data_IF_648565877941
#
_entry.id   IF_648565877941
#
_cell.length_a   1.000
_cell.length_b   1.000
_cell.length_c   1.000
_cell.angle_alpha   90.00
_cell.angle_beta   90.00
_cell.angle_gamma   90.00
#
_symmetry.space_group_name_H-M   'P 1'
#
loop_
_entity.id
_entity.type
_entity.pdbx_description
1 polymer ?
#
# COMPACT_ATOMS: atom_id res chain seq x y z
N UNK A 1 -55.25 -12.32 -27.21
CA UNK A 1 -54.96 -11.12 -26.60
C UNK A 1 -54.66 -12.03 -25.24
N UNK A 2 -53.52 -11.64 -24.63
CA UNK A 2 -52.16 -11.85 -23.76
C UNK A 2 -53.02 -12.03 -22.30
N UNK A 3 -52.35 -12.67 -21.98
CA UNK A 3 -53.05 -13.06 -20.01
C UNK A 3 -52.39 -12.10 -19.30
N UNK A 4 -53.23 -11.95 -18.10
CA UNK A 4 -52.50 -10.77 -17.16
C UNK A 4 -51.65 -11.84 -16.62
N UNK A 5 -50.69 -11.50 -15.88
CA UNK A 5 -49.44 -11.79 -15.02
C UNK A 5 -49.75 -11.78 -13.45
N UNK A 6 -50.68 -13.12 -12.88
CA UNK A 6 -50.51 -13.04 -11.40
C UNK A 6 -49.03 -13.06 -10.45
N UNK A 7 -48.97 -11.97 -9.84
CA UNK A 7 -47.59 -11.81 -8.78
C UNK A 7 -48.07 -13.11 -7.95
N UNK A 8 -46.80 -13.52 -7.34
CA UNK A 8 -46.77 -14.10 -5.65
C UNK A 8 -47.19 -13.80 -4.64
N UNK A 9 -47.87 -12.72 -4.66
CA UNK A 9 -48.59 -11.99 -3.49
C UNK A 9 -50.23 -12.14 -3.70
N UNK A 10 -50.94 -12.54 -4.40
CA UNK A 10 -51.65 -12.65 -4.46
C UNK A 10 -52.82 -13.72 -3.81
N UNK A 11 -51.51 -14.78 -3.60
CA UNK A 11 -52.39 -16.36 -2.93
C UNK A 11 -51.88 -15.54 -1.17
N UNK A 12 -53.05 -15.23 -0.21
CA UNK A 12 -53.39 -14.94 0.92
C UNK A 12 -52.92 -16.24 1.72
N UNK A 13 -51.60 -16.04 2.12
CA UNK A 13 -51.79 -16.94 3.48
C UNK A 13 -50.68 -15.99 4.09
N UNK A 14 -51.09 -14.99 5.10
CA UNK A 14 -50.35 -14.33 6.41
C UNK A 14 -51.11 -15.01 7.39
N UNK A 15 -50.94 -15.71 8.58
CA UNK A 15 -51.41 -15.95 9.65
C UNK A 15 -51.10 -14.47 10.51
N UNK A 16 -52.26 -14.25 11.48
CA UNK A 16 -52.09 -13.06 11.83
C UNK A 16 -51.43 -13.22 13.49
N UNK A 17 -50.14 -12.80 13.31
CA UNK A 17 -49.36 -13.48 14.70
C UNK A 17 -50.24 -12.33 15.46
N UNK A 18 -51.03 -12.26 16.67
CA UNK A 18 -51.05 -11.40 17.48
C UNK A 18 -49.96 -11.11 18.59
N UNK A 19 -50.04 -9.60 18.42
CA UNK A 19 -48.81 -9.12 19.42
C UNK A 19 -49.47 -8.25 20.20
N UNK A 20 -49.75 -8.80 21.63
CA UNK A 20 -50.28 -8.10 22.53
C UNK A 20 -49.46 -6.87 23.03
N UNK A 21 -49.06 -5.85 22.34
CA UNK A 21 -48.42 -4.11 23.10
C UNK A 21 -49.31 -3.27 21.64
N UNK A 22 -50.08 -2.21 23.51
CA UNK A 22 -50.37 -1.33 22.49
C UNK A 22 -49.55 -0.43 21.47
N UNK A 23 -49.71 -0.38 20.22
CA UNK A 23 -49.81 0.49 19.35
C UNK A 23 -49.52 2.40 19.92
N UNK A 24 -48.50 2.93 19.14
CA UNK A 24 -48.32 4.14 19.41
C UNK A 24 -48.44 5.38 20.36
N UNK A 25 -46.78 5.26 21.12
CA UNK A 25 -46.41 6.40 21.40
C UNK A 25 -45.44 7.04 20.23
N UNK A 26 -45.06 7.86 20.04
CA UNK A 26 -44.34 8.98 18.99
C UNK A 26 -43.29 8.20 19.74
N UNK A 27 -42.35 7.50 19.08
CA UNK A 27 -40.77 7.32 19.72
C UNK A 27 -40.20 7.98 18.15
N UNK A 28 -39.47 9.41 18.81
CA UNK A 28 -38.88 10.62 18.19
C UNK A 28 -37.49 9.55 18.04
N UNK A 29 -37.66 8.97 16.61
CA UNK A 29 -36.27 8.47 16.19
C UNK A 29 -35.27 9.76 15.73
N UNK A 30 -34.45 9.62 17.07
CA UNK A 30 -33.59 10.53 16.95
C UNK A 30 -32.31 10.75 15.90
N UNK A 31 -32.27 11.27 14.97
CA UNK A 31 -31.64 11.14 13.29
C UNK A 31 -30.18 10.84 14.21
N UNK A 32 -28.83 10.31 13.99
CA UNK A 32 -27.50 10.17 14.25
C UNK A 32 -26.87 11.61 13.93
N UNK A 33 -27.06 12.43 14.54
CA UNK A 33 -26.80 14.14 14.72
C UNK A 33 -25.28 14.03 15.13
N UNK A 34 -24.65 12.87 14.31
CA UNK A 34 -22.85 12.98 14.73
C UNK A 34 -22.74 14.51 13.79
N UNK A 35 -23.28 15.67 14.44
CA UNK A 35 -22.49 16.93 14.21
C UNK A 35 -20.56 16.50 14.44
N UNK A 36 -20.27 16.77 13.30
CA UNK A 36 -18.53 17.35 13.64
C UNK A 36 -18.59 18.20 14.35
N UNK A 37 -18.03 17.87 15.31
CA UNK A 37 -17.66 18.56 16.76
C UNK A 37 -16.03 19.10 16.13
N UNK A 38 -15.93 20.48 15.40
CA UNK A 38 -14.24 20.51 15.77
C UNK A 38 -13.53 20.13 17.08
N UNK A 39 -12.90 19.62 17.34
CA UNK A 39 -12.21 18.68 18.11
C UNK A 39 -11.11 20.24 18.42
N UNK A 40 -11.11 20.90 19.02
CA UNK A 40 -10.28 22.33 19.52
C UNK A 40 -8.71 22.11 18.76
N UNK A 41 -8.39 22.88 18.26
CA UNK A 41 -7.06 22.87 17.97
C UNK A 41 -6.13 23.42 18.60
N UNK A 42 -6.10 22.21 19.98
CA UNK A 42 -5.21 21.82 20.86
C UNK A 42 -3.62 22.40 20.29
N UNK A 43 -2.98 23.10 20.92
CA UNK A 43 -1.20 23.58 20.43
C UNK A 43 -0.76 21.85 20.74
N UNK A 44 -1.08 21.14 21.65
CA UNK A 44 -0.58 19.71 21.66
C UNK A 44 -0.72 19.03 20.45
N UNK A 45 -1.79 19.48 19.57
CA UNK A 45 -1.21 18.95 17.82
C UNK A 45 0.25 19.22 16.93
N UNK A 46 0.42 20.31 17.19
CA UNK A 46 1.77 20.29 16.85
C UNK A 46 3.06 19.95 17.76
N UNK A 47 2.77 20.19 19.38
CA UNK A 47 3.48 19.46 19.87
C UNK A 47 3.83 17.90 19.44
N UNK A 48 5.66 17.64 19.32
CA UNK A 48 6.09 16.55 18.91
C UNK A 48 5.81 15.36 20.22
N UNK A 49 5.50 14.11 20.42
CA UNK A 49 4.69 13.36 21.76
C UNK A 49 6.48 13.37 22.59
N UNK A 50 7.34 13.46 21.59
CA UNK A 50 8.29 13.80 22.48
C UNK A 50 8.37 14.86 23.54
N UNK A 51 8.05 15.69 23.05
CA UNK A 51 8.06 17.28 24.12
C UNK A 51 6.80 16.97 25.14
N UNK A 52 5.75 16.20 25.31
CA UNK A 52 4.30 15.77 25.93
C UNK A 52 5.25 15.58 27.08
N UNK A 53 5.55 16.38 28.26
CA UNK A 53 5.44 15.83 29.95
C UNK A 53 4.43 14.61 29.94
N UNK A 54 3.07 15.04 29.40
CA UNK A 54 2.31 13.67 29.81
C UNK A 54 2.81 12.22 28.93
N UNK A 55 3.34 11.51 29.69
CA UNK A 55 3.40 10.12 29.01
C UNK A 55 2.13 9.57 28.91
N UNK A 56 1.40 9.63 27.53
CA UNK A 56 0.62 8.42 27.31
C UNK A 56 0.73 7.32 27.26
N UNK A 57 -0.60 6.61 28.41
CA UNK A 57 -0.14 4.93 28.55
C UNK A 57 0.11 4.44 27.26
N UNK A 58 0.97 3.47 27.36
CA UNK A 58 1.69 3.08 26.02
C UNK A 58 0.03 2.27 25.72
N UNK A 59 -0.05 2.52 24.07
CA UNK A 59 -0.90 2.02 23.65
C UNK A 59 -0.27 0.15 23.15
N UNK A 60 -1.28 -1.18 23.66
CA UNK A 60 -0.78 -1.95 23.08
C UNK A 60 -0.45 -2.21 22.23
N UNK A 61 0.82 -2.61 21.62
CA UNK A 61 1.36 -2.73 19.95
C UNK A 61 0.03 -3.85 19.51
N UNK A 62 -0.43 -2.97 18.18
CA UNK A 62 -1.27 -4.23 17.09
C UNK A 62 0.26 -5.21 16.75
N UNK A 63 -0.93 -6.58 16.23
CA UNK A 63 0.38 -7.69 15.99
C UNK A 63 1.08 -7.37 14.78
N UNK A 64 0.60 -6.38 14.23
CA UNK A 64 1.41 -5.97 12.85
C UNK A 64 2.21 -4.76 13.08
N UNK A 65 2.74 -4.32 14.44
CA UNK A 65 3.24 -3.27 15.01
C UNK A 65 4.75 -3.35 14.34
N UNK A 66 5.22 -4.72 14.14
CA UNK A 66 6.92 -4.44 13.93
C UNK A 66 7.05 -4.21 11.91
N UNK A 67 6.13 -4.35 11.70
CA UNK A 67 5.71 -3.73 10.19
C UNK A 67 6.03 -2.24 9.87
N UNK A 68 5.28 -1.64 11.24
CA UNK A 68 6.02 -0.56 11.41
C UNK A 68 7.57 0.13 11.37
N UNK A 69 8.25 -0.64 12.23
CA UNK A 69 9.80 -0.47 12.64
C UNK A 69 10.26 -0.52 11.27
N UNK A 70 9.87 -2.08 10.27
CA UNK A 70 10.91 -2.45 9.33
C UNK A 70 10.57 -1.28 8.41
N UNK A 71 9.26 -0.83 7.83
CA UNK A 71 9.13 0.60 6.97
C UNK A 71 9.38 1.77 7.63
N UNK A 72 9.69 1.82 8.96
CA UNK A 72 10.59 2.96 9.25
C UNK A 72 12.07 3.06 8.78
N UNK A 73 12.59 1.87 8.90
CA UNK A 73 13.95 1.35 8.75
C UNK A 73 14.47 1.88 7.14
N UNK A 74 13.59 1.41 6.56
CA UNK A 74 13.49 1.11 4.83
C UNK A 74 13.51 2.20 5.12
N UNK A 75 12.60 3.66 5.16
CA UNK A 75 12.36 4.93 4.35
C UNK A 75 13.76 5.62 4.86
N UNK A 76 14.27 5.04 5.83
CA UNK A 76 15.76 5.76 6.20
C UNK A 76 16.85 5.83 5.55
N UNK A 77 16.86 4.48 5.21
CA UNK A 77 17.65 3.77 4.41
C UNK A 77 17.57 4.40 2.82
N UNK A 78 16.12 4.35 2.56
CA UNK A 78 15.67 5.24 1.00
C UNK A 78 16.14 6.85 0.66
N UNK A 79 15.72 7.74 2.46
CA UNK A 79 16.65 9.17 2.60
C UNK A 79 17.81 9.14 2.20
N UNK A 80 18.96 7.87 3.17
CA UNK A 80 20.02 7.98 2.86
C UNK A 80 20.64 7.98 1.07
N UNK A 81 19.92 7.01 -0.04
CA UNK A 81 20.16 6.56 -0.98
C UNK A 81 20.00 7.62 -1.57
N UNK A 82 18.59 8.42 -1.69
CA UNK A 82 18.56 9.99 -1.99
C UNK A 82 19.44 10.79 -2.37
N UNK A 83 20.22 11.23 -0.57
CA UNK A 83 20.68 12.15 -0.16
C UNK A 83 21.96 11.92 -1.13
N UNK A 84 22.60 10.85 -0.58
CA UNK A 84 24.33 10.35 -1.14
C UNK A 84 24.22 10.38 -2.49
N UNK A 85 23.37 9.62 -3.06
CA UNK A 85 23.31 9.14 -4.65
C UNK A 85 22.94 10.36 -5.46
N UNK A 86 21.35 11.04 -5.25
CA UNK A 86 21.04 11.46 -6.24
C UNK A 86 20.71 13.08 -6.23
N UNK A 87 21.38 13.17 -4.92
CA UNK A 87 21.79 14.66 -4.39
C UNK A 87 22.77 15.39 -4.80
N UNK A 88 23.63 14.14 -4.95
CA UNK A 88 25.23 14.51 -4.75
C UNK A 88 25.86 14.07 -6.55
N UNK A 89 24.86 13.56 -7.37
CA UNK A 89 25.30 13.15 -8.86
C UNK A 89 26.29 13.66 -9.55
N UNK A 90 26.22 14.75 -9.11
CA UNK A 90 27.35 15.61 -10.18
C UNK A 90 28.89 15.38 -10.04
N UNK A 91 29.33 15.13 -8.81
CA UNK A 91 30.85 14.77 -7.91
C UNK A 91 31.30 13.51 -8.35
N UNK A 92 30.68 12.26 -9.39
CA UNK A 92 31.00 10.92 -9.60
C UNK A 92 31.20 9.92 -7.92
N UNK A 93 30.85 10.64 -7.15
CA UNK A 93 31.26 9.60 -5.91
C UNK A 93 29.95 8.70 -6.26
N UNK A 94 29.04 8.70 -6.40
CA UNK A 94 27.45 7.87 -6.57
C UNK A 94 27.86 6.19 -7.39
N UNK A 95 29.11 6.43 -8.17
CA UNK A 95 29.61 5.50 -9.12
C UNK A 95 30.60 4.17 -7.78
N UNK A 96 31.17 4.99 -6.80
CA UNK A 96 31.96 4.39 -5.53
C UNK A 96 31.06 3.72 -5.00
N UNK A 97 29.89 4.51 -4.70
CA UNK A 97 29.07 3.95 -3.58
C UNK A 97 28.09 2.56 -4.33
N UNK A 98 28.01 2.58 -5.51
CA UNK A 98 27.21 1.47 -5.81
C UNK A 98 28.24 0.10 -6.12
N UNK A 99 29.18 0.45 -6.79
CA UNK A 99 30.36 -0.52 -6.90
C UNK A 99 30.77 -1.93 -5.57
N UNK A 100 31.20 -3.28 -5.49
CA UNK A 100 31.80 -3.90 -4.97
C UNK A 100 32.87 -3.42 -4.49
N UNK A 101 33.56 -3.80 -3.65
CA UNK A 101 35.22 -4.24 -3.06
C UNK A 101 35.94 -4.90 -4.39
N UNK A 102 36.72 -4.12 -4.32
CA UNK A 102 37.99 -4.63 -5.97
C UNK A 102 37.24 -4.46 -7.29
N UNK A 103 35.67 -4.05 -7.56
CA UNK A 103 35.62 -3.49 -8.91
C UNK A 103 36.30 -2.33 -9.23
N UNK A 104 36.72 -2.82 -10.89
CA UNK A 104 37.80 -1.90 -11.68
C UNK A 104 39.08 -1.30 -10.57
N UNK A 105 39.50 -2.52 -9.45
CA UNK A 105 40.62 -2.52 -8.99
C UNK A 105 40.58 -0.89 -8.12
N UNK A 106 38.98 -0.39 -7.81
CA UNK A 106 39.02 0.37 -6.57
C UNK A 106 38.50 -0.59 -5.64
N UNK A 107 39.59 0.06 -4.23
CA UNK A 107 39.23 -0.70 -2.48
C UNK A 107 39.10 0.60 -1.86
N UNK A 108 37.59 0.91 -1.59
CA UNK A 108 37.07 2.04 -0.27
C UNK A 108 36.34 0.98 0.44
N UNK A 109 37.10 1.29 1.44
CA UNK A 109 36.10 1.16 2.83
C UNK A 109 34.66 1.11 2.57
N UNK A 110 33.72 1.97 2.22
CA UNK A 110 32.65 2.40 1.91
C UNK A 110 31.84 0.65 1.14
N UNK A 111 32.66 0.23 0.60
CA UNK A 111 32.30 -0.82 -0.62
C UNK A 111 31.95 -1.88 0.14
N UNK A 112 32.53 -2.42 1.72
CA UNK A 112 32.50 -3.26 2.15
C UNK A 112 30.80 -3.45 2.37
N UNK A 113 30.43 -4.96 2.14
CA UNK A 113 28.53 -5.12 1.72
C UNK A 113 27.85 -4.73 3.16
N UNK A 114 28.50 -5.21 4.54
CA UNK A 114 27.31 -4.87 5.56
C UNK A 114 27.56 -2.63 5.30
N UNK A 115 28.67 -2.08 5.01
CA UNK A 115 29.01 -0.43 5.69
C UNK A 115 28.24 -0.21 4.16
N UNK A 116 28.39 -0.67 3.08
CA UNK A 116 27.77 -0.20 1.81
C UNK A 116 26.36 -0.27 1.98
N UNK A 117 25.23 -1.14 2.50
CA UNK A 117 23.67 -1.41 2.53
C UNK A 117 23.13 -0.24 2.99
N UNK A 118 24.05 0.63 4.49
CA UNK A 118 23.78 1.52 4.77
C UNK A 118 23.51 3.21 3.60
N UNK A 119 24.55 2.91 2.58
CA UNK A 119 24.37 4.21 1.39
C UNK A 119 23.53 3.21 0.40
N UNK A 120 23.80 2.58 0.21
CA UNK A 120 22.80 1.96 -1.11
C UNK A 120 21.58 1.05 -0.72
N UNK A 121 21.78 0.57 0.53
CA UNK A 121 20.17 -0.13 0.32
C UNK A 121 18.99 0.28 0.03
N UNK A 122 18.80 1.41 0.28
CA UNK A 122 17.61 2.26 -0.37
C UNK A 122 17.03 0.67 -1.60
N UNK A 123 18.04 0.44 -2.46
CA UNK A 123 17.55 0.23 -3.80
C UNK A 123 16.71 -1.13 -2.87
N UNK A 124 17.17 -2.01 -2.07
CA UNK A 124 16.07 -2.80 -1.60
C UNK A 124 15.00 -2.54 -0.70
N UNK A 125 15.44 -1.68 0.22
CA UNK A 125 14.31 -0.47 1.03
C UNK A 125 13.17 -0.78 -0.04
N UNK A 126 13.28 -0.25 -1.14
CA UNK A 126 12.54 -0.06 -2.25
C UNK A 126 11.16 -1.38 -2.38
N UNK A 127 12.43 -2.63 -2.20
CA UNK A 127 11.64 -3.91 -2.82
C UNK A 127 10.89 -4.43 -1.38
N UNK A 128 11.75 -4.08 -0.67
CA UNK A 128 10.84 -4.50 0.88
C UNK A 128 9.47 -3.75 0.97
N UNK A 129 9.27 -2.42 0.48
CA UNK A 129 8.54 -1.90 0.84
C UNK A 129 7.06 -2.25 -0.32
N UNK A 130 7.27 -2.81 -1.58
CA UNK A 130 6.31 -3.17 -2.47
C UNK A 130 6.02 -5.18 -1.75
N UNK A 131 6.99 -5.40 -0.49
CA UNK A 131 6.33 -7.17 -0.62
C UNK A 131 5.37 -6.55 1.10
N UNK A 132 5.94 -5.25 1.99
CA UNK A 132 5.30 -5.13 2.83
C UNK A 132 3.85 -4.15 2.34
N UNK A 133 3.94 -3.51 1.39
CA UNK A 133 1.85 -2.92 0.57
C UNK A 133 1.78 -4.11 0.70
N UNK A 134 2.25 -4.87 -0.01
CA UNK A 134 0.93 -6.51 -0.71
C UNK A 134 0.96 -7.38 0.76
N UNK A 135 1.79 -7.58 1.59
CA UNK A 135 1.16 -7.98 2.93
C UNK A 135 0.42 -7.37 3.99
N UNK A 136 0.18 -5.95 3.46
CA UNK A 136 -0.67 -4.95 4.22
C UNK A 136 -2.00 -5.18 4.25
N UNK A 137 -1.98 -4.57 2.62
CA UNK A 137 -3.05 -4.74 1.79
C UNK A 137 -4.21 -5.80 1.91
N UNK A 138 -3.47 -7.42 2.15
CA UNK A 138 -3.99 -8.71 2.00
C UNK A 138 -4.43 -9.14 3.49
N UNK A 139 -3.78 -8.45 4.69
CA UNK A 139 -4.52 -9.05 6.05
C UNK A 139 -5.75 -9.55 6.19
N UNK A 140 -6.63 -8.16 6.16
CA UNK A 140 -7.79 -7.98 6.27
C UNK A 140 -8.58 -8.76 5.39
N UNK A 141 -8.57 -8.47 3.81
CA UNK A 141 -9.31 -9.30 3.12
C UNK A 141 -9.40 -11.21 3.09
N UNK A 142 -7.66 -11.91 3.57
CA UNK A 142 -7.80 -12.67 4.03
C UNK A 142 -8.39 -13.10 4.77
N UNK A 143 -8.26 -12.66 6.16
CA UNK A 143 -9.24 -12.77 7.03
C UNK A 143 -10.29 -12.83 7.48
N UNK A 144 -11.18 -11.86 6.26
CA UNK A 144 -12.50 -11.88 5.86
C UNK A 144 -12.79 -13.61 4.78
N UNK A 145 -11.61 -13.95 4.19
CA UNK A 145 -11.99 -15.00 3.19
C UNK A 145 -11.73 -16.22 4.23
N UNK A 146 -10.54 -16.58 5.40
CA UNK A 146 -10.43 -17.45 5.81
C UNK A 146 -11.77 -17.83 6.61
N UNK A 147 -12.72 -16.10 7.26
CA UNK A 147 -13.63 -16.14 8.27
C UNK A 147 -15.18 -16.75 7.41
N UNK A 148 -14.89 -16.80 5.78
CA UNK A 148 -16.06 -17.28 5.03
C UNK A 148 -16.48 -16.11 4.78
N UNK A 149 -16.51 -14.54 5.28
CA UNK A 149 -17.48 -13.52 5.08
C UNK A 149 -17.42 -12.65 4.01
N UNK A 150 -17.68 -12.94 3.25
CA UNK A 150 -17.38 -12.49 1.71
C UNK A 150 -18.10 -11.42 1.29
N UNK A 151 -18.99 -11.03 2.12
CA UNK A 151 -20.27 -10.04 1.76
C UNK A 151 -19.35 -8.88 2.16
N UNK A 152 -18.64 -9.27 3.61
CA UNK A 152 -17.63 -8.05 4.28
C UNK A 152 -16.56 -7.75 3.42
N UNK A 153 -15.86 -8.93 2.70
CA UNK A 153 -14.80 -8.58 2.01
C UNK A 153 -15.05 -7.85 0.97
N UNK A 154 -16.31 -7.67 -0.06
CA UNK A 154 -16.70 -6.60 -0.98
C UNK A 154 -16.34 -5.54 -0.46
N UNK A 155 -17.21 -4.93 0.48
CA UNK A 155 -17.35 -3.73 1.25
C UNK A 155 -15.55 -3.16 1.34
N UNK A 156 -15.09 -4.25 2.36
CA UNK A 156 -13.89 -4.06 2.61
C UNK A 156 -12.83 -3.55 1.15
N UNK A 157 -13.27 -4.63 -0.18
CA UNK A 157 -11.91 -4.12 -0.89
C UNK A 157 -12.39 -2.34 -1.57
N UNK A 158 -13.79 -2.23 -1.72
CA UNK A 158 -13.98 -0.99 -2.08
C UNK A 158 -13.40 -0.43 -1.63
N UNK A 159 -13.76 -0.16 0.08
CA UNK A 159 -13.30 1.21 0.78
C UNK A 159 -11.55 1.03 0.75
N UNK A 160 -11.40 0.19 0.95
CA UNK A 160 -9.79 0.17 1.15
C UNK A 160 -9.16 0.45 -0.20
N UNK A 161 -9.62 0.21 -1.48
CA UNK A 161 -9.16 1.04 -2.83
C UNK A 161 -9.16 2.16 -2.91
N UNK A 162 -10.34 2.50 -2.84
CA UNK A 162 -10.87 4.59 -2.67
C UNK A 162 -10.33 5.07 -2.07
N UNK A 163 -10.08 4.86 -0.59
CA UNK A 163 -9.10 5.37 -0.09
C UNK A 163 -7.77 5.54 -0.08
N UNK A 164 -7.15 4.50 -0.65
CA UNK A 164 -5.74 4.34 -1.14
C UNK A 164 -5.45 4.95 -1.99
N UNK A 165 -5.77 5.02 -3.24
CA UNK A 165 -5.62 6.08 -4.27
C UNK A 165 -5.74 7.25 -4.05
N UNK A 166 -6.53 7.94 -3.38
CA UNK A 166 -6.74 9.19 -3.02
C UNK A 166 -5.87 9.26 -2.10
N UNK A 167 -5.24 8.60 -0.97
CA UNK A 167 -3.91 8.62 -0.48
C UNK A 167 -2.65 8.89 -0.99
N UNK A 168 -2.55 7.87 -1.96
CA UNK A 168 -1.37 8.02 -2.55
C UNK A 168 -1.20 9.15 -3.75
N UNK A 169 -2.35 9.98 -4.15
CA UNK A 169 -2.10 10.72 -5.36
C UNK A 169 -1.69 12.11 -4.80
N UNK A 170 -3.34 12.33 -3.53
CA UNK A 170 -3.12 13.92 -2.95
C UNK A 170 -2.05 14.69 -2.75
N UNK A 171 -1.11 14.21 -1.87
CA UNK A 171 0.09 14.60 -2.03
C UNK A 171 0.99 14.57 -2.68
N UNK A 172 0.88 13.43 -3.61
CA UNK A 172 1.67 14.02 -5.34
C UNK A 172 1.65 14.91 -6.22
N UNK A 173 -0.01 15.26 -5.91
CA UNK A 173 -0.33 16.50 -6.96
C UNK A 173 -0.39 17.54 -5.89
N UNK A 174 -0.58 17.54 -4.59
CA UNK A 174 0.14 18.56 -3.40
C UNK A 174 1.17 19.37 -3.71
N UNK A 175 2.38 18.12 -3.36
CA UNK A 175 3.74 18.76 -3.73
C UNK A 175 3.90 19.00 -4.68
N UNK A 176 3.80 18.93 -5.66
CA UNK A 176 4.16 19.08 -6.93
C UNK A 176 3.19 20.27 -7.55
N UNK A 177 2.65 20.30 -7.46
CA UNK A 177 1.87 21.51 -7.56
C UNK A 177 2.30 22.92 -7.29
N UNK A 178 2.63 22.69 -5.74
CA UNK A 178 3.56 23.89 -5.10
C UNK A 178 4.50 23.83 -5.55
N UNK A 179 5.44 22.74 -6.15
CA UNK A 179 6.94 23.02 -6.61
C UNK A 179 6.98 23.40 -7.95
N UNK A 180 5.99 23.18 -8.81
CA UNK A 180 6.13 24.25 -9.75
C UNK A 180 5.60 25.55 -9.53
N UNK A 181 4.88 25.98 -9.00
CA UNK A 181 4.19 27.20 -8.67
C UNK A 181 5.34 28.05 -7.87
N UNK A 182 6.11 27.63 -7.27
CA UNK A 182 6.84 27.93 -6.21
C UNK A 182 8.30 28.57 -7.55
N UNK A 183 8.77 27.38 -8.12
CA UNK A 183 9.92 27.25 -9.27
C UNK A 183 9.89 28.70 -10.21
N UNK A 184 8.28 28.68 -10.53
CA UNK A 184 7.57 29.50 -12.04
C UNK A 184 7.95 31.00 -11.13
N UNK A 185 7.53 31.00 -10.11
CA UNK A 185 7.18 32.12 -9.35
C UNK A 185 8.70 33.06 -8.70
N UNK A 186 9.77 32.01 -8.62
CA UNK A 186 10.78 32.68 -8.09
C UNK A 186 11.92 32.61 -9.24
N UNK A 187 12.03 31.90 -10.38
CA UNK A 187 12.50 31.58 -11.71
C UNK A 187 13.63 30.63 -11.20
N UNK A 188 13.70 29.84 -10.31
CA UNK A 188 14.80 28.84 -9.83
C UNK A 188 15.00 27.84 -11.19
N UNK A 189 16.15 27.59 -11.26
CA UNK A 189 16.80 26.25 -11.97
C UNK A 189 17.05 25.23 -11.40
N UNK A 190 16.01 24.70 -10.87
CA UNK A 190 16.96 23.09 -10.27
C UNK A 190 17.25 22.43 -11.56
N UNK A 191 19.26 21.84 -11.46
CA UNK A 191 19.46 20.74 -12.25
C UNK A 191 18.61 19.45 -11.77
N UNK A 192 18.68 18.39 -12.71
CA UNK A 192 19.17 18.36 -14.06
C UNK A 192 18.18 18.43 -15.12
N UNK A 193 17.48 18.93 -15.08
CA UNK A 193 16.09 18.48 -16.17
C UNK A 193 14.91 19.25 -16.25
N UNK A 194 14.98 20.42 -16.07
CA UNK A 194 13.83 21.39 -16.41
C UNK A 194 13.67 22.50 -16.70
N UNK A 195 13.84 23.26 -17.54
CA UNK A 195 14.09 24.39 -18.73
C UNK A 195 11.83 24.63 -18.30
N UNK A 196 11.49 24.97 -17.60
CA UNK A 196 10.30 25.90 -16.74
C UNK A 196 9.49 26.44 -18.72
N UNK A 197 8.08 26.28 -18.71
CA UNK A 197 7.35 26.79 -19.81
C UNK A 197 7.91 28.29 -19.60
N UNK A 198 7.45 29.09 -20.61
CA UNK A 198 7.47 30.41 -20.66
C UNK A 198 6.35 31.07 -19.50
N UNK A 199 5.01 30.49 -19.78
CA UNK A 199 3.91 31.14 -18.70
C UNK A 199 3.67 30.09 -17.87
N UNK A 200 2.83 30.61 -16.85
CA UNK A 200 2.55 29.73 -15.85
C UNK A 200 1.39 28.81 -16.21
N UNK A 201 0.56 28.98 -17.02
CA UNK A 201 -0.44 28.33 -17.86
C UNK A 201 -0.31 27.22 -18.43
N UNK A 202 0.89 27.56 -19.28
CA UNK A 202 1.37 26.75 -19.80
C UNK A 202 2.19 25.44 -19.04
N UNK A 203 2.78 26.03 -17.73
CA UNK A 203 2.86 25.05 -17.15
C UNK A 203 2.17 24.17 -16.53
N UNK A 204 1.06 24.95 -15.98
CA UNK A 204 0.00 24.02 -15.14
C UNK A 204 -0.86 23.01 -16.47
N UNK A 205 -0.72 23.44 -17.73
CA UNK A 205 -1.40 22.30 -18.81
C UNK A 205 -0.38 21.34 -18.81
N UNK A 206 0.86 21.52 -18.61
CA UNK A 206 1.98 20.49 -18.82
C UNK A 206 1.95 19.55 -17.70
N UNK A 207 1.53 20.54 -16.15
CA UNK A 207 1.47 19.35 -15.26
C UNK A 207 0.51 18.75 -15.45
N UNK A 208 -1.01 19.03 -15.76
CA UNK A 208 -1.96 18.64 -15.62
C UNK A 208 -1.98 17.44 -16.47
N UNK A 209 -1.47 17.33 -17.67
CA UNK A 209 -1.40 16.40 -18.93
C UNK A 209 -0.70 15.12 -18.02
N UNK A 210 0.54 15.23 -17.65
CA UNK A 210 1.68 14.66 -17.00
C UNK A 210 0.99 13.97 -16.17
N UNK A 211 0.15 14.35 -15.07
CA UNK A 211 -0.08 13.96 -13.68
C UNK A 211 -1.54 13.20 -14.56
N UNK A 212 -2.44 13.75 -15.52
CA UNK A 212 -3.20 12.53 -15.97
C UNK A 212 -2.65 11.39 -16.62
N UNK A 213 -1.24 11.17 -17.43
CA UNK A 213 -0.52 10.58 -17.91
C UNK A 213 -0.08 9.71 -16.67
N UNK A 214 0.52 9.78 -16.27
CA UNK A 214 1.41 8.92 -14.80
C UNK A 214 0.13 8.38 -14.26
N UNK A 215 -1.03 8.89 -13.50
CA UNK A 215 -1.65 8.65 -12.83
C UNK A 215 -2.67 7.16 -13.69
N UNK A 216 -2.34 7.22 -14.65
CA UNK A 216 -3.32 5.94 -15.63
C UNK A 216 -2.40 4.81 -15.68
N UNK A 217 -3.28 3.88 -14.86
CA UNK A 217 -2.85 2.45 -14.36
C UNK A 217 -2.84 1.54 -15.25
N UNK A 218 -3.34 1.65 -16.58
CA UNK A 218 -3.21 1.17 -18.00
C UNK A 218 -1.86 1.24 -18.70
N UNK A 219 -1.30 2.34 -18.46
CA UNK A 219 0.18 2.98 -19.16
C UNK A 219 1.28 1.98 -19.12
N UNK A 220 1.42 1.69 -20.54
CA UNK A 220 2.04 0.83 -20.73
C UNK A 220 3.15 1.09 -21.60
N UNK A 221 3.62 2.47 -21.51
CA UNK A 221 4.76 3.29 -22.44
C UNK A 221 5.35 4.25 -21.81
N UNK A 222 6.30 5.04 -22.37
CA UNK A 222 6.10 6.45 -22.05
C UNK A 222 7.48 6.58 -20.88
N UNK A 223 7.71 7.68 -20.73
CA UNK A 223 8.88 8.05 -19.42
C UNK A 223 8.05 7.76 -18.06
N UNK A 224 8.91 6.62 -17.45
CA UNK A 224 8.67 6.17 -16.15
C UNK A 224 8.91 7.42 -14.55
N UNK A 225 9.74 8.78 -15.36
CA UNK A 225 10.03 9.66 -14.36
C UNK A 225 8.59 10.69 -14.53
N UNK A 226 8.50 11.46 -13.23
CA UNK A 226 7.36 12.13 -13.04
C UNK A 226 8.59 13.46 -13.21
N UNK A 227 8.18 14.54 -14.14
CA UNK A 227 9.28 16.07 -14.23
C UNK A 227 9.17 16.61 -13.26
N UNK A 228 8.37 17.01 -12.48
CA UNK A 228 8.23 17.65 -11.34
C UNK A 228 8.70 17.36 -10.27
N UNK A 229 8.81 15.88 -9.91
CA UNK A 229 9.40 15.07 -9.09
C UNK A 229 9.70 13.42 -9.26
N UNK A 230 10.98 13.34 -9.75
CA UNK A 230 11.23 11.78 -10.15
C UNK A 230 11.19 11.14 -9.13
N UNK A 231 11.52 11.35 -8.12
CA UNK A 231 11.27 9.97 -6.82
C UNK A 231 10.19 9.72 -6.71
N UNK A 232 9.15 10.48 -7.05
CA UNK A 232 7.25 9.67 -6.81
C UNK A 232 6.72 8.55 -8.14
N UNK A 233 8.09 8.18 -8.74
CA UNK A 233 7.92 7.05 -9.61
C UNK A 233 7.29 6.04 -9.01
N UNK A 234 7.55 5.33 -8.13
CA UNK A 234 7.08 4.05 -7.03
C UNK A 234 5.34 4.49 -6.84
N UNK A 235 5.09 5.42 -7.05
CA UNK A 235 3.55 5.56 -6.73
C UNK A 235 2.43 4.95 -7.44
N UNK A 236 2.82 5.17 -9.35
CA UNK A 236 2.19 3.77 -10.06
C UNK A 236 2.25 2.90 -9.84
N UNK A 237 3.77 2.30 -9.27
CA UNK A 237 3.49 0.89 -9.12
C UNK A 237 3.19 0.05 -8.03
N UNK A 238 3.09 1.11 -6.96
CA UNK A 238 2.14 1.05 -5.64
C UNK A 238 0.51 0.74 -5.91
N UNK A 239 0.11 1.39 -6.68
CA UNK A 239 -1.04 1.29 -7.24
C UNK A 239 -1.73 0.46 -8.46
N UNK A 240 -0.84 -0.10 -8.56
CA UNK A 240 -0.82 -1.13 -9.66
C UNK A 240 -0.67 -2.93 -9.05
N UNK A 241 0.25 -2.78 -8.19
CA UNK A 241 0.41 -3.45 -6.97
C UNK A 241 -0.63 -3.88 -6.48
N UNK A 242 -1.40 -2.73 -5.81
CA UNK A 242 -2.45 -3.05 -4.86
C UNK A 242 -3.46 -3.55 -6.07
N UNK A 243 -3.81 -3.46 -7.12
CA UNK A 243 -5.11 -3.66 -8.02
C UNK A 243 -4.48 -5.10 -8.25
N UNK A 244 -3.27 -5.50 -8.50
CA UNK A 244 -3.35 -7.16 -8.52
C UNK A 244 -3.49 -7.61 -7.35
N UNK A 245 -3.30 -7.21 -6.44
CA UNK A 245 -3.38 -7.81 -5.09
C UNK A 245 -4.78 -7.88 -4.17
N UNK A 246 -6.07 -7.15 -4.94
CA UNK A 246 -6.93 -6.85 -4.54
C UNK A 246 -7.87 -7.59 -5.58
N UNK A 247 -7.75 -7.70 -6.96
CA UNK A 247 -8.18 -8.55 -7.59
C UNK A 247 -7.72 -9.78 -7.36
N UNK A 248 -6.33 -10.48 -7.04
CA UNK A 248 -6.44 -11.50 -6.63
C UNK A 248 -7.44 -12.20 -5.58
N UNK A 249 -6.94 -11.96 -4.22
CA UNK A 249 -7.66 -11.63 -3.79
C UNK A 249 -9.27 -12.09 -3.71
N UNK A 250 -10.01 -11.03 -4.63
CA UNK A 250 -11.38 -11.34 -5.17
C UNK A 250 -10.63 -12.54 -5.84
N UNK A 251 -10.35 -12.83 -6.51
CA UNK A 251 -10.53 -14.13 -7.21
C UNK A 251 -10.49 -15.41 -7.24
N UNK A 252 -9.70 -15.47 -5.76
CA UNK A 252 -9.12 -16.56 -5.00
C UNK A 252 -9.85 -17.12 -4.02
N UNK A 253 -10.94 -15.73 -3.58
CA UNK A 253 -12.10 -15.99 -2.12
C UNK A 253 -12.94 -16.98 -1.99
N UNK A 254 -12.86 -17.98 -3.64
CA UNK A 254 -13.85 -18.91 -3.10
C UNK A 254 -13.28 -20.24 -3.47
N UNK A 255 -11.75 -19.95 -3.58
CA UNK A 255 -10.65 -21.32 -3.86
C UNK A 255 -10.81 -21.77 -2.49
N UNK A 256 -10.42 -23.17 -2.05
CA UNK A 256 -9.72 -23.97 -1.03
C UNK A 256 -8.59 -23.37 -0.39
N UNK A 257 -8.41 -23.61 0.37
CA UNK A 257 -6.60 -22.85 1.32
C UNK A 257 -5.71 -23.62 0.20
N UNK A 258 -5.37 -24.86 0.01
CA UNK A 258 -4.23 -25.16 -0.63
C UNK A 258 -4.38 -24.29 -2.26
N UNK A 259 -5.86 -24.78 -3.00
CA UNK A 259 -5.56 -24.29 -4.10
C UNK A 259 -5.20 -22.77 -4.44
N UNK A 260 -5.84 -21.96 -3.07
CA UNK A 260 -5.16 -20.54 -3.07
C UNK A 260 -3.84 -20.38 -2.78
N UNK A 261 -2.83 -21.28 -1.88
CA UNK A 261 -2.17 -20.68 -2.26
C UNK A 261 -0.91 -21.28 -3.39
N UNK A 262 -1.16 -21.80 -3.79
CA UNK A 262 -1.03 -22.68 -5.10
C UNK A 262 -1.03 -21.75 -6.29
N UNK A 263 -2.00 -20.87 -6.38
CA UNK A 263 -2.48 -20.20 -7.35
C UNK A 263 -1.52 -18.41 -7.29
N UNK A 264 -1.37 -18.25 -5.85
CA UNK A 264 -0.30 -17.33 -5.30
C UNK A 264 0.78 -17.83 -5.70
N UNK A 265 1.85 -18.89 -5.29
CA UNK A 265 2.58 -19.46 -5.82
C UNK A 265 2.61 -18.96 -7.54
N UNK A 266 1.70 -19.55 -8.30
CA UNK A 266 1.63 -19.67 -9.87
C UNK A 266 1.47 -17.83 -10.01
N UNK A 267 1.05 -17.59 -9.25
CA UNK A 267 1.32 -15.94 -9.84
C UNK A 267 2.96 -15.18 -9.33
N UNK A 268 2.99 -15.43 -8.24
CA UNK A 268 4.60 -14.94 -8.12
C UNK A 268 5.79 -15.58 -9.53
N UNK A 269 5.22 -16.94 -9.57
CA UNK A 269 6.35 -17.38 -10.94
C UNK A 269 6.01 -16.54 -12.07
N UNK A 270 4.77 -16.53 -12.31
CA UNK A 270 3.79 -16.05 -13.76
C UNK A 270 4.98 -14.63 -13.60
N UNK A 271 4.48 -13.99 -12.66
CA UNK A 271 5.34 -12.54 -12.76
C UNK A 271 6.79 -12.32 -12.89
N UNK A 272 7.46 -13.28 -12.33
CA UNK A 272 8.81 -13.36 -12.42
C UNK A 272 9.20 -14.12 -14.14
N UNK A 273 8.81 -15.24 -14.55
CA UNK A 273 9.39 -15.69 -15.82
C UNK A 273 8.56 -15.98 -16.97
N UNK A 274 7.17 -15.11 -16.73
CA UNK A 274 6.38 -15.01 -18.01
C UNK A 274 6.05 -13.72 -18.38
N UNK A 275 5.26 -12.51 -17.21
CA UNK A 275 4.98 -11.30 -17.87
C UNK A 275 5.94 -10.05 -17.84
N UNK A 276 7.07 -10.64 -16.89
CA UNK A 276 8.21 -9.51 -16.62
C UNK A 276 7.46 -8.34 -15.66
N UNK A 277 6.88 -8.80 -14.41
CA UNK A 277 5.65 -8.02 -14.15
C UNK A 277 7.11 -8.08 -12.30
N UNK A 278 8.13 -7.98 -12.40
CA UNK A 278 8.94 -8.44 -11.02
C UNK A 278 8.03 -7.33 -9.90
N UNK A 279 7.94 -5.82 -10.35
CA UNK A 279 6.75 -5.37 -8.66
C UNK A 279 6.11 -5.97 -8.71
N UNK A 280 4.67 -6.53 -9.65
CA UNK A 280 3.45 -7.15 -8.86
C UNK A 280 3.97 -8.88 -8.42
N UNK A 281 4.83 -9.80 -8.60
CA UNK A 281 5.89 -10.59 -8.27
C UNK A 281 5.71 -10.11 -6.61
N UNK A 282 6.44 -8.95 -6.46
CA UNK A 282 6.69 -8.80 -5.08
C UNK A 282 5.34 -8.63 -3.73
N UNK A 283 4.53 -7.65 -4.65
CA UNK A 283 3.64 -7.88 -4.04
C UNK A 283 2.24 -8.78 -3.51
N UNK A 284 2.27 -9.97 -4.72
CA UNK A 284 1.95 -11.07 -4.69
C UNK A 284 2.31 -11.89 -3.19
N UNK A 285 3.80 -12.21 -3.39
CA UNK A 285 4.85 -12.60 -2.39
C UNK A 285 4.79 -12.09 -1.17
N UNK A 286 3.73 -10.79 -0.63
CA UNK A 286 4.08 -10.36 0.13
C UNK A 286 2.36 -11.07 0.75
N UNK A 287 1.50 -10.89 -0.38
CA UNK A 287 -0.12 -11.48 0.01
C UNK A 287 0.16 -12.97 0.31
N UNK A 288 1.01 -13.83 0.00
CA UNK A 288 1.70 -15.07 0.25
C UNK A 288 1.78 -15.40 1.37
N UNK A 289 2.69 -14.50 1.90
CA UNK A 289 3.18 -14.53 3.48
C UNK A 289 2.48 -14.28 4.39
N UNK A 290 1.84 -13.06 4.02
CA UNK A 290 0.45 -12.53 5.02
C UNK A 290 -0.41 -14.28 4.92
N UNK A 291 -1.37 -14.68 3.99
CA UNK A 291 -1.58 -16.16 4.23
C UNK A 291 -1.26 -17.21 4.93
N UNK A 292 -0.16 -17.72 4.79
CA UNK A 292 0.89 -18.35 5.65
C UNK A 292 0.82 -18.22 7.27
N UNK A 293 1.20 -16.30 7.05
CA UNK A 293 1.03 -16.00 8.88
C UNK A 293 -0.23 -15.66 9.80
N UNK A 294 -0.91 -15.52 8.46
CA UNK A 294 -2.39 -16.08 9.10
C UNK A 294 -3.09 -17.35 9.40
N UNK A 295 -2.34 -18.37 8.73
CA UNK A 295 -2.25 -20.09 8.34
C UNK A 295 -1.25 -20.55 9.88
N UNK A 296 -0.58 -19.74 10.37
CA UNK A 296 0.41 -20.14 11.25
C UNK A 296 -0.37 -19.52 12.33
N UNK A 297 -0.83 -18.26 12.43
CA UNK A 297 -1.77 -18.04 13.86
C UNK A 297 -2.65 -18.66 13.78
N UNK A 298 -3.69 -19.54 12.94
CA UNK A 298 -4.53 -20.99 13.25
C UNK A 298 -4.37 -21.99 13.32
N UNK A 299 -3.11 -22.46 13.86
CA UNK A 299 -2.32 -23.52 13.19
C UNK A 299 -2.48 -24.33 12.42
N UNK A 300 -3.36 -23.71 11.07
CA UNK A 300 -3.87 -24.53 10.02
C UNK A 300 -2.89 -24.53 8.89
N UNK A 301 -1.42 -24.49 9.13
CA UNK A 301 -0.29 -23.90 7.81
C UNK A 301 -0.34 -26.00 7.32
N UNK A 302 -0.14 -25.78 6.31
CA UNK A 302 0.08 -26.99 4.98
C UNK A 302 0.80 -28.19 5.50
N UNK A 303 0.66 -29.40 5.31
CA UNK A 303 1.19 -30.45 6.27
C UNK A 303 2.50 -30.24 5.83
N UNK A 304 3.18 -29.96 4.60
CA UNK A 304 4.83 -29.86 4.44
C UNK A 304 5.64 -28.83 5.66
N UNK A 305 4.64 -27.82 6.22
CA UNK A 305 5.49 -26.78 7.19
C UNK A 305 5.15 -27.60 8.59
N UNK A 306 4.93 -28.81 8.70
CA UNK A 306 4.71 -29.44 10.14
C UNK A 306 6.41 -29.70 10.71
N UNK A 307 6.31 -30.69 9.62
CA UNK A 307 8.01 -31.23 9.61
C UNK A 307 9.21 -30.38 9.93
N UNK A 308 8.58 -28.97 9.80
CA UNK A 308 9.97 -27.68 10.32
C UNK A 308 9.28 -27.37 11.17
N UNK A 309 8.04 -27.19 11.67
CA UNK A 309 7.80 -26.94 13.83
C UNK A 309 8.23 -28.38 14.46
N UNK A 310 8.04 -29.17 13.89
CA UNK A 310 8.68 -30.47 14.74
C UNK A 310 10.09 -30.15 15.11
N UNK A 311 11.00 -29.56 13.85
CA UNK A 311 12.18 -29.52 14.58
C UNK A 311 12.71 -28.22 14.88
N UNK A 312 12.17 -27.24 14.96
CA UNK A 312 11.78 -26.37 16.33
C UNK A 312 11.96 -26.91 17.55
N UNK A 313 10.90 -27.47 17.99
CA UNK A 313 10.59 -28.71 18.97
C UNK A 313 11.82 -29.24 19.71
N UNK A 314 12.37 -29.56 18.84
CA UNK A 314 13.39 -30.64 19.27
C UNK A 314 14.57 -30.01 19.47
N UNK A 315 14.80 -29.07 18.92
CA UNK A 315 16.23 -28.54 19.33
C UNK A 315 15.97 -27.40 20.77
N UNK A 316 14.57 -26.67 21.38
CA UNK A 316 13.81 -26.42 22.16
C UNK A 316 14.11 -27.12 24.02
N UNK A 317 14.51 -28.22 23.60
CA UNK A 317 14.81 -28.95 24.87
C UNK A 317 16.29 -29.59 24.82
#
# INVERSE_FOLDING_TARGET
MPTEYKGILDNGFMEEIKTDQPLLSPITSKLPTSYWKPKKLCPDFIKPSFLSRVRAPAKPLHATAWLDGLRGYAAFLVYILHHELWAHTLVYGNWILEMSFGYEKKYYLIQFPFLRTFFTGGHLAVTTFFVISGYVLSRKPLMLIQSGDLAKLGDNLASALFRRWLRLWLPVIATTFIYFTIWHMFNLYPPPRSEHEVNWTSELRKWYLEVKSFSYIFRTGGDPWFTYNVHVWSIPVEVKGSITVYTALMAFSRCSRNARLYLELGLIYYFIYIADGAHNAMFVSGMLLCDLDLLAESDDLPHFFLNIRLLERTYLL
#
